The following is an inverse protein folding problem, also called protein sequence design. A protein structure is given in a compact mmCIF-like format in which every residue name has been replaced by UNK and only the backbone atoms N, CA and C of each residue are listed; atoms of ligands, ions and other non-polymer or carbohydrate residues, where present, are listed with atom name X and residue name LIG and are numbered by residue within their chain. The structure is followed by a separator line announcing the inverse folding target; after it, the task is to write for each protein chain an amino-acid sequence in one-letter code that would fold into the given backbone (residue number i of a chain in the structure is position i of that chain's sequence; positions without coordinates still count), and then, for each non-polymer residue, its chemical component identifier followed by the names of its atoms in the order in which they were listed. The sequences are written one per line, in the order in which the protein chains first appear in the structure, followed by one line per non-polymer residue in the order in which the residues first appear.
data_IF_888936404177
#
_entry.id   IF_888936404177
#
_cell.length_a   1.000
_cell.length_b   1.000
_cell.length_c   1.000
_cell.angle_alpha   90.00
_cell.angle_beta   90.00
_cell.angle_gamma   90.00
#
_symmetry.space_group_name_H-M   'P 1'
#
loop_
_entity.id
_entity.type
_entity.pdbx_description
1 polymer ?
#
# COMPACT_ATOMS: atom_id res chain seq x y z
N UNK A 1 -0.27 -21.15 -22.34
CA UNK A 1 -1.23 -21.27 -23.42
C UNK A 1 -2.07 -21.94 -22.40
N UNK A 2 -3.36 -21.74 -21.86
CA UNK A 2 -4.62 -22.42 -21.76
C UNK A 2 -5.61 -22.75 -22.70
N UNK A 3 -6.61 -24.06 -23.01
CA UNK A 3 -7.50 -23.81 -23.80
C UNK A 3 -8.81 -24.23 -22.99
N UNK A 4 -9.62 -23.81 -22.55
CA UNK A 4 -10.71 -24.07 -22.12
C UNK A 4 -11.75 -24.20 -22.87
N UNK A 5 -11.91 -23.74 -23.89
CA UNK A 5 -13.05 -23.93 -25.01
C UNK A 5 -14.15 -22.92 -25.22
N UNK A 6 -13.32 -21.89 -24.60
CA UNK A 6 -14.73 -20.74 -24.59
C UNK A 6 -13.95 -19.54 -24.81
N UNK A 7 -14.41 -18.13 -24.57
CA UNK A 7 -14.16 -16.79 -24.75
C UNK A 7 -14.04 -15.78 -24.13
N UNK A 8 -14.77 -16.61 -22.64
CA UNK A 8 -14.91 -15.49 -21.58
C UNK A 8 -13.57 -15.54 -20.84
N UNK A 9 -13.85 -14.53 -19.92
CA UNK A 9 -12.77 -14.51 -18.87
C UNK A 9 -13.42 -15.16 -17.43
N UNK A 10 -12.20 -15.47 -16.47
CA UNK A 10 -12.80 -15.92 -15.11
C UNK A 10 -13.32 -17.03 -14.97
N UNK A 11 -13.44 -17.87 -15.66
CA UNK A 11 -13.14 -19.53 -16.01
C UNK A 11 -11.99 -20.12 -15.99
N UNK A 12 -10.87 -19.39 -15.68
CA UNK A 12 -9.49 -20.06 -15.39
C UNK A 12 -8.83 -20.36 -16.68
N UNK A 13 -9.38 -19.70 -17.87
CA UNK A 13 -8.25 -19.44 -18.97
C UNK A 13 -8.95 -17.63 -19.84
N UNK A 14 -7.87 -17.32 -19.70
CA UNK A 14 -8.50 -15.20 -20.42
C UNK A 14 -8.98 -15.80 -21.88
N UNK A 15 -9.78 -15.13 -22.32
CA UNK A 15 -10.65 -15.16 -23.43
C UNK A 15 -9.51 -14.87 -24.72
N UNK A 16 -8.65 -14.50 -24.73
CA UNK A 16 -7.10 -15.02 -26.05
C UNK A 16 -6.34 -15.93 -25.87
N UNK A 17 -6.52 -16.98 -24.79
CA UNK A 17 -5.72 -18.24 -24.51
C UNK A 17 -4.52 -17.78 -24.11
N UNK A 18 -4.14 -16.59 -23.69
CA UNK A 18 -2.69 -16.56 -23.27
C UNK A 18 -2.36 -16.78 -21.88
N UNK A 19 -3.19 -16.22 -20.70
CA UNK A 19 -3.48 -16.16 -19.33
C UNK A 19 -4.24 -17.04 -18.73
N UNK A 20 -3.80 -18.53 -17.45
CA UNK A 20 -5.11 -19.13 -17.07
C UNK A 20 -5.68 -18.13 -15.70
N UNK A 21 -5.67 -17.30 -15.75
CA UNK A 21 -6.07 -16.22 -15.06
C UNK A 21 -5.36 -16.28 -13.65
N UNK A 22 -4.31 -16.60 -13.00
CA UNK A 22 -2.97 -16.16 -11.73
C UNK A 22 -2.55 -15.38 -11.63
N UNK A 23 -2.58 -14.70 -10.55
CA UNK A 23 -1.62 -13.69 -10.53
C UNK A 23 -0.47 -14.68 -10.08
N UNK A 24 0.82 -13.93 -10.78
CA UNK A 24 1.92 -14.15 -10.87
C UNK A 24 2.42 -15.23 -12.20
N UNK A 25 1.88 -15.29 -13.07
CA UNK A 25 2.02 -15.70 -14.47
C UNK A 25 2.08 -15.37 -15.36
N UNK A 26 2.35 -13.99 -15.22
CA UNK A 26 3.36 -12.74 -16.02
C UNK A 26 2.36 -12.01 -16.98
N UNK A 27 1.07 -12.30 -16.83
CA UNK A 27 0.14 -11.69 -17.88
C UNK A 27 -0.88 -11.22 -16.66
N UNK A 28 -1.30 -9.50 -16.78
CA UNK A 28 -2.04 -8.77 -16.19
C UNK A 28 -3.02 -9.04 -16.73
N UNK A 29 -4.00 -9.77 -15.60
CA UNK A 29 -5.34 -10.08 -15.86
C UNK A 29 -6.54 -9.32 -15.50
N UNK A 30 -6.66 -7.71 -16.01
CA UNK A 30 -7.21 -7.25 -15.47
C UNK A 30 -9.04 -7.17 -15.67
N UNK A 31 -9.35 -8.05 -16.66
CA UNK A 31 -10.72 -8.39 -16.63
C UNK A 31 -11.36 -9.13 -15.22
N UNK A 32 -10.24 -9.89 -14.19
CA UNK A 32 -10.24 -9.93 -12.51
C UNK A 32 -9.63 -9.00 -11.86
N UNK A 33 -9.54 -8.05 -12.41
CA UNK A 33 -8.95 -6.75 -11.35
C UNK A 33 -7.53 -6.74 -11.25
N UNK A 34 -6.64 -7.89 -11.79
CA UNK A 34 -5.24 -7.44 -11.47
C UNK A 34 -4.63 -5.69 -12.07
N UNK A 35 -3.86 -5.47 -11.51
CA UNK A 35 -3.06 -3.96 -11.82
C UNK A 35 -2.01 -3.93 -11.93
N UNK A 36 -1.36 -4.94 -11.61
CA UNK A 36 -0.05 -5.33 -12.44
C UNK A 36 0.47 -7.56 -12.23
N UNK A 37 1.46 -7.68 -12.90
CA UNK A 37 1.98 -8.86 -12.44
C UNK A 37 2.90 -8.84 -13.01
N UNK A 38 4.20 -9.39 -12.11
CA UNK A 38 5.67 -9.34 -11.89
C UNK A 38 6.20 -11.28 -12.14
N UNK A 39 5.26 -12.07 -12.36
CA UNK A 39 5.49 -13.10 -12.97
C UNK A 39 5.23 -13.83 -11.40
N UNK A 40 5.56 -13.23 -10.43
CA UNK A 40 5.61 -14.38 -9.23
C UNK A 40 4.59 -13.85 -8.19
N UNK A 41 4.44 -14.22 -7.06
CA UNK A 41 3.55 -14.04 -5.80
C UNK A 41 4.09 -13.57 -4.72
N UNK A 42 5.54 -13.26 -4.46
CA UNK A 42 6.24 -12.32 -3.67
C UNK A 42 5.66 -11.01 -3.31
N UNK A 43 5.71 -10.34 -2.25
CA UNK A 43 5.22 -9.29 -2.42
C UNK A 43 6.78 -8.30 -1.63
N UNK A 44 6.42 -7.01 -2.19
CA UNK A 44 7.73 -5.97 -1.99
C UNK A 44 9.13 -6.31 -3.48
N UNK A 45 8.61 -6.76 -4.32
CA UNK A 45 9.02 -6.95 -5.63
C UNK A 45 8.15 -6.08 -6.71
N UNK A 46 7.61 -5.20 -6.33
CA UNK A 46 6.93 -4.57 -7.41
C UNK A 46 5.34 -5.07 -8.28
N UNK A 47 4.77 -6.07 -7.68
CA UNK A 47 3.56 -6.57 -7.44
C UNK A 47 3.32 -6.86 -6.17
N UNK A 48 2.04 -6.67 -5.64
CA UNK A 48 1.71 -7.37 -4.07
C UNK A 48 1.14 -8.66 -4.35
N UNK A 49 1.32 -9.39 -4.25
CA UNK A 49 0.99 -11.27 -3.59
C UNK A 49 -0.38 -11.49 -4.52
N UNK A 50 -1.36 -10.64 -4.38
CA UNK A 50 -2.29 -10.91 -4.93
C UNK A 50 -2.86 -10.39 -6.31
N UNK A 51 -1.78 -9.14 -7.09
CA UNK A 51 -1.65 -8.57 -8.10
C UNK A 51 -3.14 -7.75 -7.91
N UNK A 52 -3.48 -6.86 -6.82
CA UNK A 52 -4.03 -6.04 -6.63
C UNK A 52 -3.66 -4.74 -6.40
N UNK A 53 -2.40 -4.26 -6.12
CA UNK A 53 -1.42 -3.61 -6.40
C UNK A 53 -0.34 -3.48 -7.00
N UNK A 54 0.16 -2.41 -7.53
CA UNK A 54 1.56 -2.39 -7.97
C UNK A 54 2.14 -2.26 -7.11
N UNK A 55 1.69 -1.74 -6.05
CA UNK A 55 3.08 -1.35 -4.93
C UNK A 55 3.69 -0.10 -4.94
N UNK A 56 3.17 1.38 -5.31
CA UNK A 56 3.59 1.81 -5.67
C UNK A 56 2.69 3.23 -4.79
N UNK A 57 4.11 4.18 -4.20
CA UNK A 57 3.10 5.08 -3.30
C UNK A 57 2.19 6.20 -4.19
N UNK A 58 1.07 6.24 -3.37
CA UNK A 58 0.16 7.35 -3.76
C UNK A 58 -1.04 6.63 -4.58
N UNK A 59 -1.08 5.12 -4.96
CA UNK A 59 -2.23 4.26 -5.32
C UNK A 59 -3.33 4.05 -4.24
N UNK A 60 -3.44 4.73 -3.25
CA UNK A 60 -4.39 4.56 -2.69
C UNK A 60 -4.76 3.29 -1.81
N UNK A 61 -3.59 2.62 -1.53
CA UNK A 61 -3.37 1.18 -1.00
C UNK A 61 -2.30 1.27 -0.36
N UNK A 62 -2.14 0.78 1.19
CA UNK A 62 -1.18 0.68 1.82
C UNK A 62 -0.25 -0.70 1.74
N UNK A 63 0.60 -0.56 0.74
CA UNK A 63 1.36 -1.52 0.33
C UNK A 63 2.59 -1.68 1.57
N UNK A 64 3.57 -2.93 1.13
CA UNK A 64 4.37 -3.46 1.88
C UNK A 64 5.85 -2.40 1.99
N UNK A 65 6.13 -2.21 3.11
CA UNK A 65 6.96 -0.75 3.07
C UNK A 65 6.52 0.69 3.19
N UNK A 66 5.29 0.11 3.33
CA UNK A 66 4.45 1.97 3.21
C UNK A 66 3.86 2.02 4.66
N UNK A 67 4.13 2.93 5.41
CA UNK A 67 2.82 3.41 6.87
C UNK A 67 2.21 4.42 6.66
N UNK A 68 1.83 4.64 5.48
CA UNK A 68 0.44 5.50 4.98
C UNK A 68 0.70 5.31 3.27
N UNK A 69 -1.08 5.96 2.75
CA UNK A 69 -1.04 6.21 1.39
C UNK A 69 -2.50 6.81 1.27
N UNK A 70 -1.97 8.00 0.97
CA UNK A 70 -3.12 8.83 0.57
C UNK A 70 -3.70 9.72 -0.62
N UNK A 71 -3.50 8.62 -1.57
CA UNK A 71 -3.80 7.88 -2.96
C UNK A 71 -3.21 9.64 -3.33
N UNK A 72 -2.20 9.86 -2.95
CA UNK A 72 -1.30 11.10 -4.09
C UNK A 72 0.17 10.94 -3.83
N UNK A 73 1.18 11.68 -4.06
CA UNK A 73 2.29 11.91 -4.26
C UNK A 73 2.81 12.95 -3.99
N UNK A 74 2.08 14.15 -3.12
CA UNK A 74 2.56 15.12 -2.91
C UNK A 74 3.09 14.95 -1.17
N UNK A 75 4.09 16.09 -1.12
CA UNK A 75 4.30 16.05 0.43
C UNK A 75 3.36 16.92 1.52
N UNK A 76 2.37 15.93 1.99
CA UNK A 76 2.08 17.04 3.10
C UNK A 76 1.66 15.83 4.66
N UNK A 77 0.62 16.68 5.26
CA UNK A 77 0.44 16.27 6.91
C UNK A 77 -0.32 14.53 7.00
N UNK A 78 -1.04 14.30 5.76
CA UNK A 78 -1.66 13.14 5.79
C UNK A 78 -0.74 11.62 5.25
N UNK A 79 -0.08 12.08 3.98
CA UNK A 79 1.19 11.37 3.94
C UNK A 79 2.43 11.94 3.40
N UNK A 80 3.69 11.46 3.35
CA UNK A 80 4.63 12.24 2.32
C UNK A 80 4.56 11.56 1.10
N UNK A 81 5.16 11.84 -0.13
CA UNK A 81 5.37 11.45 -0.97
C UNK A 81 6.01 10.31 -1.20
N UNK A 82 6.63 9.48 -0.03
CA UNK A 82 7.42 8.46 -0.08
C UNK A 82 6.84 7.69 0.57
N UNK A 83 5.29 7.83 0.82
CA UNK A 83 4.45 6.88 1.81
C UNK A 83 4.98 6.55 3.65
N UNK A 84 5.92 7.34 3.75
CA UNK A 84 5.94 7.73 5.08
C UNK A 84 5.26 8.40 5.45
N UNK A 85 5.17 8.48 6.84
CA UNK A 85 4.22 9.22 7.78
C UNK A 85 5.27 10.89 8.13
N UNK A 86 5.10 11.85 7.23
CA UNK A 86 5.63 12.81 7.59
C UNK A 86 5.29 13.29 8.84
N UNK A 87 6.02 13.80 9.52
CA UNK A 87 6.61 14.63 10.94
C UNK A 87 6.76 15.88 10.67
N UNK A 88 5.95 16.86 10.70
CA UNK A 88 6.50 17.79 10.46
C UNK A 88 6.97 19.37 11.62
N UNK A 89 7.69 19.97 11.76
CA UNK A 89 8.67 20.34 13.00
C UNK A 89 7.85 21.36 13.76
N UNK A 90 7.31 20.25 15.06
CA UNK A 90 6.22 21.19 15.80
C UNK A 90 5.23 20.33 16.54
N UNK A 91 4.75 19.04 16.24
CA UNK A 91 4.31 17.79 16.56
C UNK A 91 5.35 17.35 17.41
N UNK A 92 4.99 17.34 18.76
CA UNK A 92 5.51 17.15 19.95
C UNK A 92 5.81 18.23 21.36
N UNK A 93 5.53 19.23 20.35
CA UNK A 93 5.75 20.93 21.55
C UNK A 93 4.14 20.18 22.15
N UNK A 94 4.29 19.76 23.42
CA UNK A 94 3.10 20.09 24.97
C UNK A 94 2.96 21.74 25.07
N UNK A 95 1.80 22.19 24.37
CA UNK A 95 1.22 23.26 24.28
C UNK A 95 -0.48 23.42 25.00
N UNK A 96 -0.42 22.53 26.52
CA UNK A 96 -1.05 22.35 26.99
C UNK A 96 -2.64 21.64 26.52
N UNK A 97 -2.95 20.21 26.27
CA UNK A 97 -3.76 19.35 25.71
C UNK A 97 -3.08 17.89 25.36
N UNK A 98 -3.83 16.98 25.27
CA UNK A 98 -3.39 15.39 24.99
C UNK A 98 -2.06 15.18 24.20
N UNK A 99 -1.04 14.64 24.43
CA UNK A 99 -0.32 14.89 23.35
C UNK A 99 -0.07 13.47 22.61
N UNK A 100 -0.35 13.68 21.38
CA UNK A 100 -0.45 12.14 20.71
C UNK A 100 1.32 12.53 19.55
N UNK A 101 1.83 11.43 19.83
CA UNK A 101 3.48 11.17 19.42
C UNK A 101 3.73 10.19 19.00
N UNK A 102 3.99 10.76 17.06
CA UNK A 102 4.19 9.32 16.40
C UNK A 102 5.42 8.66 16.85
N UNK A 103 5.73 7.64 16.92
CA UNK A 103 6.73 6.80 17.19
C UNK A 103 7.31 6.67 15.74
N UNK A 104 8.90 6.48 15.84
CA UNK A 104 9.83 6.22 15.06
C UNK A 104 9.59 5.26 14.20
N UNK A 105 8.52 4.32 14.62
CA UNK A 105 7.64 3.41 13.57
C UNK A 105 6.18 4.00 13.02
N UNK A 106 5.97 4.91 12.94
CA UNK A 106 4.67 5.02 12.33
C UNK A 106 3.38 5.08 13.11
N UNK A 107 3.23 4.64 14.21
CA UNK A 107 1.89 4.18 15.22
C UNK A 107 1.97 5.84 16.27
N UNK A 108 0.65 5.99 16.25
CA UNK A 108 0.07 6.71 17.14
C UNK A 108 0.52 6.47 18.68
N UNK A 109 1.52 6.65 19.78
CA UNK A 109 1.28 6.39 20.16
C UNK A 109 0.35 7.27 21.48
N UNK A 110 -0.67 6.89 21.80
CA UNK A 110 -1.27 7.73 23.36
C UNK A 110 -0.19 7.12 24.57
N UNK A 111 0.63 8.21 25.27
CA UNK A 111 1.07 8.39 26.50
C UNK A 111 0.70 9.40 27.23
N UNK A 112 0.00 9.00 27.53
CA UNK A 112 -0.59 9.67 29.72
C UNK A 112 0.32 9.90 30.26
N UNK A 113 1.18 10.89 29.94
CA UNK A 113 2.32 11.87 30.87
C UNK A 113 2.95 12.65 30.27
N UNK A 114 2.90 13.88 29.85
CA UNK A 114 3.53 15.18 29.74
C UNK A 114 3.72 15.67 31.60
N UNK A 115 4.78 14.83 31.83
CA UNK A 115 4.82 15.78 33.59
C UNK A 115 5.60 17.41 33.28
N UNK A 116 5.01 18.11 33.74
CA UNK A 116 5.51 19.86 33.23
C UNK A 116 6.32 19.75 34.67
N UNK A 117 6.90 19.15 35.78
CA UNK A 117 7.48 19.79 36.70
C UNK A 117 8.92 18.58 36.98
N UNK A 118 9.53 18.18 35.95
CA UNK A 118 10.81 18.61 35.89
C UNK A 118 11.47 19.62 35.29
N UNK A 119 11.65 20.25 35.66
CA UNK A 119 12.64 21.81 35.25
C UNK A 119 13.85 21.85 35.08
#
# INVERSE_FOLDING_TARGET
MCEDGNFNNGDGCSANCLSNETCGNGYTDSGLGEVCDDSNIVSGDGCAANCRSDESCGNSIVDIFETCDDGNTVDDFTCAANCFLMCPPGYGECSGGTSTYCSPFGDVVLTEYCDPLQG
#
